data_IF_872547694136
#
_entry.id   IF_872547694136
#
_cell.length_a   1.000
_cell.length_b   1.000
_cell.length_c   1.000
_cell.angle_alpha   90.00
_cell.angle_beta   90.00
_cell.angle_gamma   90.00
#
_symmetry.space_group_name_H-M   'P 1'
#
loop_
_entity.id
_entity.type
_entity.pdbx_description
1 polymer ?
#
# COMPACT_ATOMS: atom_id res chain seq x y z
N UNK A 1 -22.68 -35.80 17.18
CA UNK A 1 -22.49 -35.85 16.03
C UNK A 1 -22.27 -34.35 15.57
N UNK A 2 -21.02 -34.01 15.71
CA UNK A 2 -20.77 -32.74 14.97
C UNK A 2 -20.68 -32.39 13.38
N UNK A 3 -22.12 -31.23 13.14
CA UNK A 3 -22.27 -30.71 12.21
C UNK A 3 -21.42 -29.60 11.62
N UNK A 4 -20.81 -29.70 11.05
CA UNK A 4 -19.39 -28.90 10.83
C UNK A 4 -20.24 -28.45 8.86
N UNK A 5 -20.45 -27.57 9.09
CA UNK A 5 -21.18 -26.49 7.84
C UNK A 5 -20.11 -25.49 7.18
N UNK A 6 -19.56 -25.36 6.18
CA UNK A 6 -18.87 -24.34 5.62
C UNK A 6 -19.83 -23.33 4.68
N UNK A 7 -19.97 -22.28 5.57
CA UNK A 7 -20.75 -21.03 4.74
C UNK A 7 -20.17 -20.28 4.32
N UNK A 8 -20.15 -20.65 2.90
CA UNK A 8 -18.97 -19.17 2.14
C UNK A 8 -19.82 -18.41 2.38
N UNK A 9 -19.50 -16.97 2.66
CA UNK A 9 -19.55 -15.90 2.85
C UNK A 9 -20.11 -15.18 2.01
N UNK A 10 -21.30 -15.59 1.04
CA UNK A 10 -22.19 -15.12 0.38
C UNK A 10 -23.22 -13.90 1.17
N UNK A 11 -22.58 -13.05 1.51
CA UNK A 11 -23.15 -11.65 2.33
C UNK A 11 -23.28 -10.98 0.98
N UNK A 12 -24.57 -10.50 1.46
CA UNK A 12 -25.04 -9.51 -0.07
C UNK A 12 -23.63 -8.50 -0.01
N UNK A 13 -23.27 -8.14 -1.23
CA UNK A 13 -22.33 -7.52 -1.28
C UNK A 13 -22.62 -5.92 -1.79
N UNK A 14 -22.33 -5.09 -0.70
CA UNK A 14 -22.49 -3.73 -0.96
C UNK A 14 -21.00 -3.53 -1.02
N UNK A 15 -20.46 -3.71 -2.41
CA UNK A 15 -19.66 -3.20 -2.85
C UNK A 15 -19.73 -2.27 -3.74
N UNK A 16 -19.52 -0.97 -3.24
CA UNK A 16 -19.38 -0.02 -3.92
C UNK A 16 -18.12 0.53 -4.75
N UNK A 17 -17.56 -0.53 -4.97
CA UNK A 17 -16.56 -0.53 -5.79
C UNK A 17 -16.46 0.21 -7.51
N UNK A 18 -16.30 1.16 -7.48
CA UNK A 18 -16.07 2.03 -8.64
C UNK A 18 -15.68 1.20 -9.75
N UNK A 19 -16.39 0.86 -11.04
CA UNK A 19 -16.17 -0.19 -11.74
C UNK A 19 -15.52 0.62 -12.51
N UNK A 20 -13.67 0.51 -12.23
CA UNK A 20 -12.69 1.45 -12.91
C UNK A 20 -12.22 0.41 -13.99
N UNK A 21 -12.56 0.98 -15.22
CA UNK A 21 -12.62 0.30 -16.69
C UNK A 21 -10.83 0.99 -17.06
N UNK A 22 -10.09 -0.39 -17.19
CA UNK A 22 -9.21 -0.06 -17.92
C UNK A 22 -8.46 0.50 -18.80
N UNK A 23 -8.37 2.04 -18.87
CA UNK A 23 -8.15 2.74 -20.22
C UNK A 23 -6.59 2.16 -20.25
N UNK A 24 -6.26 2.14 -21.46
CA UNK A 24 -4.93 1.48 -22.05
C UNK A 24 -4.16 2.80 -21.74
N UNK A 25 -3.32 3.04 -20.17
CA UNK A 25 -2.38 3.47 -19.96
C UNK A 25 -1.12 3.06 -19.76
N UNK A 26 -0.23 3.12 -19.91
CA UNK A 26 1.43 2.77 -19.52
C UNK A 26 1.05 2.62 -18.03
N UNK A 27 1.71 1.24 -17.66
CA UNK A 27 1.85 1.05 -16.19
C UNK A 27 3.37 0.56 -16.28
N UNK A 28 4.02 1.35 -15.37
CA UNK A 28 5.49 1.44 -15.00
C UNK A 28 5.72 0.84 -13.58
N UNK A 29 6.42 0.16 -13.65
CA UNK A 29 6.97 -0.72 -12.04
C UNK A 29 8.17 -0.79 -12.24
N UNK A 30 8.55 -0.33 -11.02
CA UNK A 30 9.81 0.25 -10.13
C UNK A 30 10.85 -1.09 -9.63
N UNK A 31 11.88 -0.75 -9.50
CA UNK A 31 12.64 -1.29 -8.74
C UNK A 31 13.97 -0.92 -8.37
N UNK A 32 13.90 -0.82 -7.06
CA UNK A 32 14.38 0.15 -6.03
C UNK A 32 15.83 -0.72 -5.78
N UNK A 33 15.58 -1.72 -5.51
CA UNK A 33 16.89 -3.21 -5.45
C UNK A 33 16.27 -4.69 -5.58
N UNK A 34 17.31 -5.79 -5.80
CA UNK A 34 17.05 -6.92 -6.07
C UNK A 34 16.99 -7.59 -7.53
N UNK A 35 16.72 -8.45 -7.65
CA UNK A 35 17.00 -9.23 -9.06
C UNK A 35 15.26 -9.84 -9.52
N UNK A 36 14.74 -9.30 -10.66
CA UNK A 36 13.51 -10.11 -11.40
C UNK A 36 14.07 -11.30 -12.14
N UNK A 37 13.47 -12.01 -12.02
CA UNK A 37 13.38 -13.84 -12.36
C UNK A 37 12.78 -13.55 -13.64
N UNK A 38 12.53 -14.52 -14.50
CA UNK A 38 11.94 -14.81 -15.62
C UNK A 38 10.77 -14.81 -15.50
N UNK A 39 10.17 -15.50 -14.22
CA UNK A 39 8.90 -16.04 -13.84
C UNK A 39 7.99 -14.90 -13.45
N UNK A 40 9.14 -14.00 -12.67
CA UNK A 40 8.21 -12.43 -12.36
C UNK A 40 8.12 -11.64 -13.57
N UNK A 41 8.93 -11.61 -13.80
CA UNK A 41 9.10 -10.37 -15.26
C UNK A 41 7.59 -10.94 -16.17
N UNK A 42 7.48 -12.08 -16.69
CA UNK A 42 6.55 -12.86 -17.11
C UNK A 42 5.15 -12.73 -16.41
N UNK A 43 4.99 -12.89 -15.35
CA UNK A 43 3.60 -12.63 -14.18
C UNK A 43 3.71 -10.89 -14.42
N UNK A 44 4.74 -9.95 -14.16
CA UNK A 44 3.94 -9.06 -14.59
C UNK A 44 3.87 -8.42 -16.11
N UNK A 45 4.24 -8.93 -16.86
CA UNK A 45 3.59 -8.77 -18.49
C UNK A 45 2.58 -9.43 -18.61
N UNK A 46 2.16 -10.43 -17.73
CA UNK A 46 0.84 -10.76 -17.99
C UNK A 46 -0.36 -9.59 -17.09
N UNK A 47 -0.04 -9.21 -16.08
CA UNK A 47 -0.55 -8.26 -15.46
C UNK A 47 -0.92 -6.76 -16.40
N UNK A 48 -0.23 -6.90 -17.54
CA UNK A 48 0.01 -5.09 -17.98
C UNK A 48 1.02 -4.22 -17.60
N UNK A 49 1.93 -4.59 -17.28
CA UNK A 49 3.21 -3.87 -16.77
C UNK A 49 3.92 -3.92 -18.18
N UNK A 50 3.96 -2.73 -18.61
CA UNK A 50 4.48 -2.60 -20.35
C UNK A 50 6.24 -1.88 -19.81
N UNK A 51 6.85 -1.70 -18.63
CA UNK A 51 8.40 -1.28 -18.35
C UNK A 51 8.47 -1.79 -16.65
N UNK A 52 9.30 -2.12 -16.56
CA UNK A 52 9.85 -2.09 -15.70
C UNK A 52 11.17 -0.77 -15.09
N UNK A 53 11.64 -0.31 -14.35
CA UNK A 53 12.57 0.84 -14.11
C UNK A 53 13.25 0.68 -13.11
N UNK A 54 14.50 0.16 -13.10
CA UNK A 54 15.62 0.23 -11.93
C UNK A 54 16.51 1.75 -11.52
N UNK A 55 15.89 1.77 -10.56
CA UNK A 55 16.73 2.88 -9.39
C UNK A 55 18.07 2.10 -9.44
N UNK A 56 18.98 3.20 -10.22
CA UNK A 56 20.55 2.86 -10.64
C UNK A 56 21.74 3.64 -9.77
N UNK A 57 21.06 4.43 -8.97
CA UNK A 57 22.25 4.69 -8.51
C UNK A 57 22.34 6.74 -8.43
N UNK A 58 23.27 7.55 -8.30
CA UNK A 58 23.20 8.90 -8.43
C UNK A 58 23.74 9.48 -9.33
N UNK A 59 23.46 10.38 -9.74
CA UNK A 59 24.17 11.65 -10.69
C UNK A 59 24.72 12.98 -10.18
N UNK A 60 25.49 13.11 -10.10
CA UNK A 60 26.08 14.63 -9.56
C UNK A 60 26.74 15.65 -10.71
N UNK A 61 25.92 16.60 -10.30
CA UNK A 61 26.22 17.52 -11.95
C UNK A 61 26.94 18.76 -10.99
N UNK A 62 27.12 18.91 -9.91
CA UNK A 62 28.45 20.15 -9.12
C UNK A 62 29.09 20.01 -9.85
N UNK A 63 30.16 19.32 -10.28
CA UNK A 63 31.53 19.54 -10.98
C UNK A 63 31.28 20.32 -12.21
N UNK A 64 32.98 20.19 -12.85
CA UNK A 64 32.74 20.42 -14.15
C UNK A 64 32.65 19.05 -14.99
N UNK A 65 32.93 18.43 -14.45
CA UNK A 65 32.66 17.10 -14.92
C UNK A 65 31.33 16.12 -14.36
N UNK A 66 30.89 15.59 -15.12
CA UNK A 66 29.12 14.81 -14.21
C UNK A 66 30.15 13.51 -13.63
N UNK A 67 29.62 13.48 -12.28
CA UNK A 67 30.23 12.05 -11.51
C UNK A 67 28.29 11.14 -11.43
N UNK A 68 28.78 9.85 -12.29
CA UNK A 68 27.87 8.62 -11.72
C UNK A 68 28.29 7.93 -11.32
N UNK A 69 27.90 7.38 -10.07
CA UNK A 69 27.76 6.35 -8.90
C UNK A 69 26.47 5.55 -9.07
N UNK A 70 26.55 4.16 -9.54
CA UNK A 70 25.91 3.26 -10.07
C UNK A 70 25.71 2.08 -8.74
N UNK A 71 24.47 2.02 -8.09
CA UNK A 71 24.46 0.89 -7.12
C UNK A 71 24.38 -0.25 -7.56
N UNK A 72 25.03 -1.54 -6.76
CA UNK A 72 24.73 -2.75 -7.26
C UNK A 72 23.68 -3.04 -8.55
N UNK A 73 23.68 -3.84 -9.61
CA UNK A 73 23.18 -3.97 -10.31
C UNK A 73 22.15 -4.90 -9.59
N UNK A 74 20.62 -4.00 -10.02
CA UNK A 74 19.41 -5.18 -9.89
C UNK A 74 19.58 -5.77 -11.37
N UNK A 75 19.26 -7.11 -11.13
CA UNK A 75 19.13 -7.80 -13.01
C UNK A 75 17.08 -7.79 -13.10
N UNK A 76 16.71 -7.54 -14.66
CA UNK A 76 15.63 -8.09 -15.20
C UNK A 76 15.84 -9.03 -15.97
N UNK A 77 15.27 -10.37 -15.78
CA UNK A 77 15.29 -11.13 -16.71
C UNK A 77 13.90 -11.28 -17.39
N UNK A 78 14.02 -11.47 -18.66
CA UNK A 78 12.45 -11.64 -19.68
C UNK A 78 12.45 -10.65 -20.76
N UNK A 79 11.94 -9.93 -21.28
CA UNK A 79 11.27 -9.79 -22.38
C UNK A 79 11.02 -7.99 -22.22
N UNK A 80 10.32 -7.49 -21.08
CA UNK A 80 9.68 -6.15 -20.60
C UNK A 80 10.86 -5.16 -20.70
N UNK A 81 10.30 -4.14 -21.53
CA UNK A 81 11.42 -2.89 -21.40
C UNK A 81 12.50 -2.09 -20.22
N UNK A 82 13.39 -2.07 -20.22
CA UNK A 82 13.99 -1.91 -18.60
C UNK A 82 14.17 -0.47 -19.03
N UNK A 83 13.69 0.32 -18.13
CA UNK A 83 14.29 2.05 -18.19
C UNK A 83 15.26 2.09 -17.05
N UNK A 84 16.17 2.90 -16.94
CA UNK A 84 16.78 3.76 -15.69
C UNK A 84 15.96 4.63 -14.80
N UNK A 85 16.30 4.47 -13.49
CA UNK A 85 16.27 6.21 -12.62
C UNK A 85 18.20 6.26 -12.15
N UNK A 86 18.05 7.57 -12.45
CA UNK A 86 19.37 8.16 -11.29
C UNK A 86 18.81 9.46 -10.42
N UNK A 87 18.77 9.28 -8.83
CA UNK A 87 18.79 10.54 -8.43
C UNK A 87 19.89 11.50 -8.95
N UNK A 88 19.05 12.88 -9.24
CA UNK A 88 20.66 14.07 -9.64
C UNK A 88 20.51 14.22 -8.03
N UNK A 89 21.77 14.10 -7.72
CA UNK A 89 22.48 15.28 -6.63
C UNK A 89 22.32 16.78 -6.54
N UNK A 90 23.80 17.50 -6.53
CA UNK A 90 23.64 19.08 -6.14
C UNK A 90 24.49 19.23 -8.10
N UNK A 91 23.10 19.92 -8.19
CA UNK A 91 22.98 20.72 -9.79
C UNK A 91 23.90 22.08 -9.52
N UNK A 92 24.71 21.82 -10.72
CA UNK A 92 25.20 23.73 -10.92
C UNK A 92 24.60 24.58 -11.82
N UNK A 93 24.68 25.54 -11.62
CA UNK A 93 24.25 26.01 -12.94
C UNK A 93 24.82 26.30 -14.24
N UNK A 94 24.26 26.70 -15.55
CA UNK A 94 24.46 26.49 -17.02
C UNK A 94 25.48 25.21 -17.26
N UNK A 95 24.05 24.05 -17.46
CA UNK A 95 24.67 23.12 -17.82
C UNK A 95 24.50 23.18 -19.19
N UNK A 96 25.92 22.54 -19.68
CA UNK A 96 25.38 22.64 -21.72
C UNK A 96 25.84 21.31 -22.34
N UNK A 97 25.78 21.21 -23.62
CA UNK A 97 25.46 19.99 -24.27
C UNK A 97 26.80 19.24 -24.36
N UNK A 98 28.02 19.79 -23.58
CA UNK A 98 29.20 19.08 -23.53
C UNK A 98 28.53 18.20 -21.75
N UNK A 99 28.00 18.81 -20.76
CA UNK A 99 27.39 17.96 -19.52
C UNK A 99 26.85 17.09 -20.50
N UNK A 100 25.63 17.46 -21.10
CA UNK A 100 24.44 16.19 -21.32
C UNK A 100 25.62 15.08 -22.26
N UNK A 101 26.32 15.13 -22.98
CA UNK A 101 27.04 14.49 -24.04
C UNK A 101 27.99 13.53 -22.93
N UNK A 102 28.58 14.29 -21.84
CA UNK A 102 29.75 13.71 -20.66
C UNK A 102 28.96 12.80 -20.03
N UNK A 103 27.17 13.01 -19.34
CA UNK A 103 26.93 12.07 -18.68
C UNK A 103 26.25 10.51 -19.55
N UNK A 104 25.84 11.07 -20.72
CA UNK A 104 25.62 9.91 -21.76
C UNK A 104 26.76 8.82 -21.97
N UNK A 105 27.78 9.43 -22.56
CA UNK A 105 29.05 8.47 -22.72
C UNK A 105 29.30 7.90 -20.98
N UNK A 106 29.26 8.61 -19.94
CA UNK A 106 28.79 7.54 -18.93
C UNK A 106 27.96 6.54 -18.80
N UNK A 107 26.56 6.52 -18.78
CA UNK A 107 25.73 5.61 -18.72
C UNK A 107 26.05 4.77 -20.08
N UNK A 108 26.48 4.63 -21.19
CA UNK A 108 26.83 3.89 -21.89
C UNK A 108 27.94 2.84 -21.77
N UNK A 109 28.82 3.52 -21.32
CA UNK A 109 30.00 3.13 -20.47
C UNK A 109 29.59 1.66 -19.57
N UNK A 110 28.80 1.79 -18.72
CA UNK A 110 28.57 1.50 -17.85
C UNK A 110 27.09 -0.02 -18.52
N UNK A 111 26.52 0.76 -18.76
CA UNK A 111 25.50 -0.35 -19.79
C UNK A 111 25.77 -1.16 -21.25
N UNK A 112 26.59 -0.72 -21.81
CA UNK A 112 27.08 -1.32 -22.77
C UNK A 112 26.13 -1.29 -24.06
N UNK A 113 25.93 -2.56 -24.26
CA UNK A 113 25.14 -3.04 -25.04
C UNK A 113 23.78 -2.64 -24.92
N UNK A 114 23.01 -2.65 -23.81
CA UNK A 114 21.77 -2.44 -23.21
C UNK A 114 21.75 -1.55 -22.87
N UNK A 115 21.22 -1.00 -24.31
CA UNK A 115 20.43 0.52 -24.02
C UNK A 115 19.13 0.28 -23.44
N UNK A 116 18.79 1.34 -22.38
CA UNK A 116 17.76 1.70 -21.65
C UNK A 116 16.87 2.14 -22.61
N UNK A 117 15.40 1.75 -21.51
CA UNK A 117 14.18 1.94 -23.16
C UNK A 117 13.86 3.51 -22.87
N UNK A 118 14.02 3.79 -21.35
CA UNK A 118 14.12 5.39 -21.43
C UNK A 118 15.22 5.61 -19.52
N UNK A 119 15.70 7.48 -20.08
CA UNK A 119 16.26 7.53 -18.30
C UNK A 119 15.26 8.05 -17.81
N UNK A 120 15.04 7.94 -16.37
CA UNK A 120 14.85 8.85 -15.65
C UNK A 120 15.49 9.64 -14.77
N UNK A 121 15.35 11.04 -14.19
CA UNK A 121 15.66 12.06 -13.68
C UNK A 121 15.16 11.84 -12.48
N UNK A 122 15.47 11.93 -11.27
CA UNK A 122 14.72 12.16 -10.29
C UNK A 122 15.51 13.36 -9.30
N UNK A 123 14.65 14.41 -9.58
CA UNK A 123 15.30 15.69 -9.13
C UNK A 123 14.63 16.56 -7.98
N UNK A 124 15.70 15.87 -6.82
CA UNK A 124 15.12 16.83 -5.50
C UNK A 124 15.63 18.10 -5.51
N UNK A 125 16.27 18.59 -6.48
CA UNK A 125 16.31 19.90 -6.44
C UNK A 125 16.39 20.41 -7.92
N UNK A 126 16.16 21.87 -7.96
CA UNK A 126 16.51 22.34 -9.60
C UNK A 126 16.84 23.49 -9.85
N UNK A 127 17.59 23.00 -10.68
CA UNK A 127 18.85 24.85 -10.94
C UNK A 127 18.59 25.89 -12.25
N UNK A 128 18.76 26.47 -12.81
CA UNK A 128 18.89 27.28 -14.22
C UNK A 128 19.79 26.02 -14.73
N UNK A 129 18.87 26.05 -15.94
CA UNK A 129 19.79 25.21 -17.78
C UNK A 129 19.53 23.89 -17.08
N UNK A 130 18.92 22.85 -16.34
CA UNK A 130 18.14 21.85 -16.23
C UNK A 130 17.37 21.33 -17.37
N UNK A 131 16.53 22.45 -17.85
CA UNK A 131 15.29 22.76 -19.17
C UNK A 131 16.51 22.24 -20.51
N UNK A 132 17.37 23.14 -20.67
CA UNK A 132 18.37 22.93 -21.93
C UNK A 132 18.89 21.27 -21.65
N UNK A 133 19.60 21.31 -20.65
CA UNK A 133 20.28 20.01 -20.21
C UNK A 133 19.51 18.39 -20.50
N UNK A 134 17.90 18.56 -20.32
CA UNK A 134 17.52 17.49 -21.00
C UNK A 134 16.47 17.32 -21.91
N UNK A 135 17.05 18.37 -22.94
CA UNK A 135 17.21 18.60 -24.18
C UNK A 135 18.07 18.22 -24.69
N UNK A 136 19.12 18.12 -24.57
CA UNK A 136 20.66 17.96 -25.04
C UNK A 136 20.56 16.81 -24.74
N UNK A 137 20.44 16.11 -23.27
CA UNK A 137 20.45 14.87 -23.51
C UNK A 137 19.74 13.74 -23.90
N UNK A 138 18.25 13.92 -24.08
CA UNK A 138 17.71 13.29 -25.51
C UNK A 138 17.89 13.22 -26.46
N UNK A 139 18.68 14.55 -26.96
CA UNK A 139 19.40 14.30 -28.14
C UNK A 139 20.40 13.36 -28.57
N UNK A 140 21.42 13.33 -27.77
CA UNK A 140 22.67 12.58 -27.41
C UNK A 140 22.45 11.08 -27.21
N UNK A 141 21.38 11.29 -26.32
CA UNK A 141 20.92 9.53 -26.45
C UNK A 141 20.11 8.82 -26.80
N UNK A 142 19.55 9.58 -27.76
CA UNK A 142 18.44 9.43 -28.82
C UNK A 142 16.82 8.48 -27.90
N UNK A 143 17.03 8.66 -26.34
CA UNK A 143 16.24 8.13 -25.37
C UNK A 143 14.95 9.46 -25.02
N UNK A 144 13.94 9.06 -24.46
CA UNK A 144 13.07 9.92 -23.61
C UNK A 144 14.01 10.03 -22.33
N UNK A 145 14.08 11.75 -21.93
CA UNK A 145 14.21 11.83 -20.38
C UNK A 145 13.32 12.73 -20.01
N UNK A 146 13.33 11.47 -19.45
CA UNK A 146 12.02 11.56 -18.11
C UNK A 146 12.20 12.28 -16.71
N UNK A 147 11.93 13.65 -16.10
CA UNK A 147 12.44 14.31 -15.21
C UNK A 147 10.53 14.05 -14.04
N UNK A 148 11.37 12.93 -12.81
CA UNK A 148 10.29 12.87 -11.87
C UNK A 148 10.37 14.22 -11.13
N UNK A 149 9.49 14.83 -11.08
CA UNK A 149 8.84 16.12 -10.24
C UNK A 149 8.15 16.18 -8.79
N UNK A 150 8.69 16.77 -7.85
CA UNK A 150 7.35 17.24 -7.00
C UNK A 150 6.65 17.89 -7.42
N UNK A 151 5.67 17.86 -5.99
CA UNK A 151 4.51 18.77 -6.42
C UNK A 151 4.43 20.28 -5.60
N UNK A 152 5.26 20.37 -5.06
CA UNK A 152 6.22 22.10 -4.80
C UNK A 152 7.00 22.68 -5.70
N UNK A 153 7.99 21.65 -6.41
CA UNK A 153 8.63 22.10 -7.94
C UNK A 153 7.50 22.69 -9.42
N UNK A 154 6.58 21.79 -9.14
CA UNK A 154 5.86 22.37 -10.50
C UNK A 154 4.62 23.26 -10.22
N UNK A 155 4.58 23.98 -8.72
CA UNK A 155 4.38 25.44 -8.33
C UNK A 155 5.45 26.59 -9.13
N UNK A 156 7.05 26.05 -9.36
CA UNK A 156 8.02 27.17 -10.02
C UNK A 156 7.79 27.52 -11.52
N UNK A 157 8.66 28.40 -11.37
CA UNK A 157 8.58 28.42 -13.22
C UNK A 157 9.12 27.61 -13.54
N UNK A 158 10.76 27.04 -13.36
CA UNK A 158 11.73 26.66 -13.28
C UNK A 158 11.27 25.02 -13.46
N UNK A 159 10.32 24.66 -12.91
CA UNK A 159 10.33 23.13 -13.02
C UNK A 159 8.91 23.30 -13.71
N UNK A 160 8.03 23.61 -14.00
CA UNK A 160 7.26 24.18 -15.49
C UNK A 160 7.91 24.08 -16.25
N UNK A 161 9.18 24.57 -16.92
CA UNK A 161 10.11 24.70 -17.60
C UNK A 161 10.62 23.55 -18.07
N UNK A 162 11.32 22.76 -16.74
CA UNK A 162 11.63 21.29 -16.92
C UNK A 162 10.79 20.48 -17.06
N UNK A 163 9.74 20.46 -16.85
CA UNK A 163 8.64 19.62 -17.68
C UNK A 163 8.36 19.66 -18.89
N UNK A 164 8.10 21.06 -19.55
CA UNK A 164 8.06 21.23 -20.68
C UNK A 164 9.04 21.06 -21.57
N UNK A 165 10.03 21.16 -21.70
CA UNK A 165 11.55 20.45 -21.96
C UNK A 165 11.04 19.63 -22.15
N UNK A 166 10.89 18.56 -21.24
CA UNK A 166 10.72 16.85 -21.26
C UNK A 166 9.99 16.20 -21.89
N UNK A 167 8.53 17.30 -22.09
CA UNK A 167 7.44 17.21 -22.82
C UNK A 167 6.57 15.41 -22.16
N UNK A 168 7.41 15.30 -20.91
CA UNK A 168 6.68 14.15 -20.44
C UNK A 168 7.29 14.16 -19.14
N UNK A 169 6.84 14.20 -17.99
CA UNK A 169 7.12 14.30 -16.21
C UNK A 169 6.64 13.04 -15.41
N UNK A 170 7.17 12.71 -14.17
CA UNK A 170 6.39 11.80 -13.75
C UNK A 170 6.54 12.44 -12.10
N UNK A 171 5.06 12.43 -11.60
CA UNK A 171 4.55 13.32 -10.29
C UNK A 171 3.91 12.57 -9.25
N UNK A 172 4.48 12.57 -8.11
CA UNK A 172 4.01 11.96 -7.14
C UNK A 172 2.97 12.49 -6.96
N UNK A 173 1.83 11.50 -7.11
CA UNK A 173 0.37 11.73 -7.68
C UNK A 173 -0.35 11.30 -5.82
N UNK A 174 -0.17 9.85 -5.50
CA UNK A 174 -0.64 9.32 -4.75
C UNK A 174 0.43 8.34 -3.77
N UNK A 175 0.26 8.50 -2.56
CA UNK A 175 1.67 8.23 -1.58
C UNK A 175 1.83 8.08 -0.25
N UNK A 176 2.76 7.48 0.75
CA UNK A 176 3.01 7.52 2.20
C UNK A 176 4.46 8.68 2.13
N UNK A 177 5.09 9.04 0.87
CA UNK A 177 6.35 9.59 1.19
C UNK A 177 6.00 11.26 1.51
N UNK A 178 7.63 11.42 1.98
CA UNK A 178 7.68 12.74 2.99
C UNK A 178 7.98 13.92 1.98
N UNK A 179 7.92 13.40 0.41
CA UNK A 179 7.77 14.84 -0.76
C UNK A 179 5.96 14.92 -0.27
N UNK A 180 5.34 14.50 0.14
CA UNK A 180 4.30 15.09 -0.17
C UNK A 180 3.65 15.59 0.88
N UNK A 181 4.75 15.43 2.02
CA UNK A 181 4.02 16.29 3.15
C UNK A 181 4.97 17.09 3.46
N UNK A 182 6.00 17.73 3.16
CA UNK A 182 6.89 19.09 3.56
C UNK A 182 6.21 19.71 3.17
N UNK A 183 5.89 20.29 1.99
CA UNK A 183 4.70 21.40 1.33
C UNK A 183 3.59 22.16 2.27
N UNK A 184 3.26 21.09 3.05
CA UNK A 184 1.61 21.34 3.21
C UNK A 184 1.88 21.22 4.92
N UNK A 185 1.64 22.96 5.65
CA UNK A 185 1.60 22.63 7.09
C UNK A 185 0.21 21.84 7.13
N UNK A 186 -0.87 22.20 8.02
CA UNK A 186 -1.54 21.90 9.08
C UNK A 186 -3.06 21.37 8.18
N UNK A 187 -2.48 21.52 6.60
CA UNK A 187 -3.50 20.92 5.51
C UNK A 187 -3.71 19.56 5.24
N UNK A 188 -3.27 18.66 5.59
CA UNK A 188 -3.13 17.29 4.96
C UNK A 188 -2.84 17.22 3.63
N UNK A 189 -2.88 15.67 2.98
CA UNK A 189 -2.03 15.48 1.39
C UNK A 189 -3.31 16.52 0.90
N UNK A 190 -2.60 17.05 -0.07
CA UNK A 190 -3.41 17.51 -1.45
C UNK A 190 -4.16 16.24 -2.04
N UNK A 191 -5.09 16.49 -2.70
CA UNK A 191 -5.41 15.52 -3.65
C UNK A 191 -4.81 15.45 -5.06
N UNK A 192 -4.83 14.71 -5.84
CA UNK A 192 -4.28 14.28 -6.92
C UNK A 192 -4.38 15.37 -7.99
N UNK A 193 -5.74 15.52 -7.68
CA UNK A 193 -6.17 17.17 -8.84
C UNK A 193 -5.25 18.05 -8.92
N UNK A 194 -5.19 18.70 -7.74
CA UNK A 194 -4.82 19.67 -7.27
C UNK A 194 -3.04 19.73 -7.41
N UNK A 195 -2.24 18.39 -6.99
CA UNK A 195 -0.96 17.99 -7.51
C UNK A 195 -0.81 18.37 -9.18
N UNK A 196 -1.41 17.92 -9.90
CA UNK A 196 -1.22 17.55 -11.25
C UNK A 196 -1.90 19.16 -11.85
N UNK A 197 -2.96 20.09 -11.06
CA UNK A 197 -3.45 21.31 -11.89
C UNK A 197 -2.34 22.22 -12.92
N UNK A 198 -1.33 22.26 -12.09
CA UNK A 198 -0.30 22.94 -12.60
C UNK A 198 0.24 22.92 -14.26
N UNK A 199 0.20 21.62 -14.78
CA UNK A 199 0.72 21.26 -15.85
C UNK A 199 -0.75 21.18 -16.95
N UNK A 200 -1.80 21.51 -16.06
CA UNK A 200 -3.04 21.11 -17.02
C UNK A 200 -2.97 22.38 -18.57
N UNK A 201 -3.40 21.85 -19.36
CA UNK A 201 -3.42 22.88 -20.34
C UNK A 201 -1.89 23.19 -21.16
N UNK A 202 -0.82 22.56 -20.44
CA UNK A 202 0.58 22.49 -20.56
C UNK A 202 0.72 22.09 -21.99
N UNK A 203 0.69 20.83 -22.61
CA UNK A 203 0.85 19.92 -23.51
C UNK A 203 1.55 19.00 -23.06
N UNK A 204 2.34 18.54 -21.45
CA UNK A 204 2.87 18.40 -20.43
C UNK A 204 2.21 16.77 -20.36
N UNK A 205 2.74 15.67 -20.75
CA UNK A 205 2.24 14.54 -20.49
C UNK A 205 2.77 14.03 -19.23
N UNK A 206 1.61 13.50 -18.62
CA UNK A 206 2.25 13.03 -16.81
C UNK A 206 2.01 11.51 -17.00
N UNK A 207 3.40 10.81 -15.96
CA UNK A 207 3.01 9.98 -15.47
C UNK A 207 2.29 10.04 -13.97
N UNK A 208 1.40 9.82 -13.14
CA UNK A 208 1.04 9.45 -12.09
C UNK A 208 1.99 8.61 -10.86
N UNK A 209 2.65 8.84 -10.32
CA UNK A 209 3.84 7.77 -9.21
C UNK A 209 3.04 7.25 -8.00
N UNK A 210 2.78 6.28 -8.09
CA UNK A 210 2.07 5.79 -6.81
C UNK A 210 2.95 5.12 -5.90
N UNK A 211 2.80 5.32 -4.94
CA UNK A 211 4.16 4.64 -3.93
C UNK A 211 3.53 3.71 -3.30
N UNK A 212 4.23 2.29 -2.95
CA UNK A 212 3.43 0.97 -2.94
C UNK A 212 3.89 0.79 -1.39
N UNK A 213 4.22 1.33 -0.93
CA UNK A 213 5.27 0.88 0.35
C UNK A 213 4.69 2.23 1.89
N UNK A 214 4.42 0.69 2.65
CA UNK A 214 3.67 1.37 3.97
C UNK A 214 4.61 2.35 4.59
N UNK A 215 4.26 3.53 5.31
CA UNK A 215 4.58 4.53 6.09
C UNK A 215 4.98 4.38 7.42
N UNK A 216 6.04 4.23 7.94
CA UNK A 216 6.31 4.35 9.44
C UNK A 216 7.01 5.98 10.31
N UNK A 217 6.51 6.50 10.74
CA UNK A 217 6.72 7.68 11.85
C UNK A 217 6.97 7.54 12.97
N UNK A 218 8.50 7.37 13.97
CA UNK A 218 9.22 7.39 12.77
C UNK A 218 9.79 6.14 11.80
N UNK A 219 10.68 6.68 11.03
CA UNK A 219 10.92 5.43 9.87
C UNK A 219 11.55 4.37 10.75
N UNK A 220 11.06 3.12 10.34
CA UNK A 220 11.59 1.75 10.76
C UNK A 220 13.51 1.76 10.21
N UNK A 221 14.17 1.16 10.68
CA UNK A 221 15.92 1.31 9.95
C UNK A 221 16.06 -0.45 9.84
N UNK A 222 15.41 -1.36 9.98
CA UNK A 222 15.39 -2.71 9.33
C UNK A 222 14.77 -3.23 8.47
N UNK A 223 14.98 -4.17 8.34
CA UNK A 223 13.75 -4.74 7.39
C UNK A 223 12.66 -5.08 8.00
N UNK A 224 11.79 -4.41 8.44
CA UNK A 224 11.06 -4.89 9.26
C UNK A 224 9.31 -4.45 8.94
N UNK A 225 9.48 -5.21 7.79
CA UNK A 225 7.78 -6.35 7.35
C UNK A 225 6.56 -6.91 8.59
N UNK A 226 7.32 -7.77 9.16
CA UNK A 226 6.65 -8.26 10.41
C UNK A 226 5.62 -7.20 11.22
N UNK A 227 4.65 -7.37 11.28
CA UNK A 227 3.24 -7.08 12.08
C UNK A 227 2.97 -7.25 13.23
N UNK A 228 3.87 -8.64 13.69
CA UNK A 228 3.16 -9.07 14.94
C UNK A 228 3.27 -8.07 16.34
N UNK A 229 4.33 -7.22 16.53
CA UNK A 229 4.73 -6.44 17.19
C UNK A 229 3.68 -5.45 17.54
N UNK A 230 3.02 -5.19 16.26
CA UNK A 230 1.95 -3.80 16.66
C UNK A 230 0.12 -4.55 16.71
N UNK A 231 0.22 -6.01 15.99
CA UNK A 231 -0.89 -6.65 15.74
C UNK A 231 -1.31 -7.33 17.27
N UNK A 232 -1.06 -7.75 17.82
CA UNK A 232 -0.68 -8.78 18.99
C UNK A 232 -0.71 -7.56 19.94
N UNK A 233 -2.26 -7.89 20.66
CA UNK A 233 -2.90 -6.90 21.38
C UNK A 233 -2.06 -6.77 23.08
N UNK A 234 -1.26 -7.41 23.30
CA UNK A 234 -0.33 -7.75 24.44
C UNK A 234 0.81 -6.51 24.39
N UNK A 235 1.51 -5.99 23.25
CA UNK A 235 2.86 -5.47 23.09
C UNK A 235 2.43 -3.84 22.72
N UNK A 236 1.20 -3.87 22.04
CA UNK A 236 1.41 -2.59 21.81
C UNK A 236 -0.24 -1.50 21.72
N UNK A 237 -0.74 -0.89 21.91
CA UNK A 237 -2.38 0.17 21.73
C UNK A 237 -2.38 0.69 20.68
N UNK A 238 -3.24 0.30 19.97
CA UNK A 238 -3.75 1.36 18.70
C UNK A 238 -4.42 2.85 19.53
N UNK A 239 -3.89 3.85 19.63
CA UNK A 239 -3.99 5.01 20.43
C UNK A 239 -4.95 6.08 18.86
N UNK A 240 -5.14 5.82 17.77
CA UNK A 240 -5.24 7.10 16.39
C UNK A 240 -5.33 5.98 15.88
N UNK A 241 -7.31 5.91 15.13
CA UNK A 241 -7.24 4.99 13.89
C UNK A 241 -8.05 6.48 13.20
N UNK A 242 -7.34 6.53 11.63
CA UNK A 242 -7.89 7.18 11.43
C UNK A 242 -8.41 6.86 9.77
N UNK A 243 -8.64 7.08 8.56
CA UNK A 243 -8.80 6.53 7.36
C UNK A 243 -7.72 6.18 6.91
N UNK A 244 -6.44 7.09 6.99
CA UNK A 244 -4.95 7.02 6.23
C UNK A 244 -3.76 6.59 7.31
N UNK A 245 -3.72 6.81 8.45
CA UNK A 245 -2.70 6.86 9.84
C UNK A 245 -3.59 5.84 10.67
N UNK A 246 -2.27 4.94 11.73
CA UNK A 246 -2.81 4.10 12.47
C UNK A 246 -1.51 4.36 13.64
N UNK A 247 -2.06 4.66 14.87
CA UNK A 247 -1.07 5.23 15.56
C UNK A 247 -0.92 3.98 16.97
N UNK A 248 -0.10 3.63 17.35
CA UNK A 248 0.14 2.17 18.35
C UNK A 248 1.45 2.85 19.19
N UNK A 249 0.96 2.39 20.37
CA UNK A 249 2.21 3.06 21.70
C UNK A 249 2.18 1.56 22.55
N UNK A 250 3.66 1.58 22.18
CA UNK A 250 3.85 0.30 23.27
C UNK A 250 3.96 0.21 24.72
N UNK A 251 3.31 -0.47 24.90
CA UNK A 251 3.06 -0.86 26.51
C UNK A 251 4.12 -1.80 27.10
N UNK A 252 4.75 -2.20 26.49
CA UNK A 252 5.99 -3.00 27.26
C UNK A 252 7.26 -2.68 25.93
N UNK A 253 8.30 -3.03 26.80
CA UNK A 253 9.94 -2.67 25.64
C UNK A 253 9.55 -3.74 24.71
N UNK A 254 10.15 -3.90 23.47
CA UNK A 254 10.51 -4.74 22.47
C UNK A 254 11.37 -4.30 21.58
N UNK A 255 11.81 -5.15 21.04
CA UNK A 255 12.91 -5.15 19.93
C UNK A 255 12.07 -5.17 18.00
N UNK A 256 11.95 -4.21 17.84
CA UNK A 256 11.19 -4.32 16.50
C UNK A 256 11.82 -3.45 15.21
N UNK A 257 12.03 -4.01 14.25
CA UNK A 257 12.68 -3.48 13.00
C UNK A 257 13.87 -2.62 13.42
N UNK A 258 14.92 -3.50 13.83
CA UNK A 258 16.44 -2.82 14.62
C UNK A 258 16.39 -1.77 15.40
N UNK A 259 15.52 -1.30 16.21
CA UNK A 259 15.23 -0.53 17.07
C UNK A 259 14.87 -1.13 18.28
N UNK A 260 15.36 -0.52 19.37
CA UNK A 260 14.64 -0.98 20.83
C UNK A 260 13.29 -0.05 21.05
N UNK A 261 12.59 -0.14 20.89
CA UNK A 261 10.88 0.31 21.59
C UNK A 261 11.18 0.26 23.25
N UNK A 262 10.35 1.73 24.19
CA UNK A 262 10.24 1.00 24.96
C UNK A 262 8.56 1.69 25.42
N UNK A 263 8.75 1.18 26.43
CA UNK A 263 7.47 1.30 27.06
C UNK A 263 6.88 2.85 27.33
N UNK A 264 5.55 3.19 26.11
CA UNK A 264 5.18 4.52 26.08
C UNK A 264 5.58 5.20 24.68
N UNK A 265 6.65 4.63 24.32
CA UNK A 265 7.31 4.82 22.95
C UNK A 265 6.10 4.86 21.79
N UNK A 266 6.34 5.53 20.59
CA UNK A 266 4.73 5.69 20.06
C UNK A 266 5.47 5.46 18.06
N UNK A 267 4.37 4.56 17.45
CA UNK A 267 4.91 4.59 16.05
C UNK A 267 3.59 4.83 15.25
N UNK A 268 3.73 5.88 14.13
CA UNK A 268 2.57 6.06 13.18
C UNK A 268 2.32 5.13 12.15
N UNK A 269 1.77 4.61 11.89
CA UNK A 269 2.22 3.73 10.34
C UNK A 269 0.54 3.98 9.34
N UNK A 270 0.85 4.59 8.48
CA UNK A 270 -0.10 5.02 7.10
C UNK A 270 0.80 3.76 6.04
N UNK A 271 -0.86 3.19 6.24
CA UNK A 271 -0.78 1.69 5.37
C UNK A 271 -1.25 2.04 3.94
N UNK A 272 -1.12 1.09 2.99
CA UNK A 272 -0.58 1.02 1.71
C UNK A 272 -1.20 -0.63 1.50
N UNK A 273 -1.80 -0.97 0.96
CA UNK A 273 -1.98 -2.39 0.64
C UNK A 273 -3.76 -2.71 -0.74
N UNK A 274 -3.81 -3.43 -1.10
CA UNK A 274 -4.28 -3.03 -2.75
C UNK A 274 -6.02 -2.67 -2.54
N UNK A 275 -6.38 -2.21 -1.65
CA UNK A 275 -7.40 -1.37 -1.52
C UNK A 275 -7.58 0.30 -1.78
N UNK A 276 -6.33 0.47 -1.05
CA UNK A 276 -5.73 1.93 -1.12
C UNK A 276 -5.30 2.00 -2.17
N UNK A 277 -4.79 1.22 -3.37
CA UNK A 277 -4.00 1.29 -4.65
C UNK A 277 -5.16 1.48 -5.34
N UNK A 278 -6.27 0.04 -5.25
CA UNK A 278 -7.21 0.85 -5.97
C UNK A 278 -8.00 2.21 -5.86
N UNK A 279 -8.27 2.95 -4.75
CA UNK A 279 -8.96 3.66 -4.44
C UNK A 279 -7.80 5.06 -5.15
N UNK A 280 -6.46 4.93 -5.39
CA UNK A 280 -5.75 5.90 -5.72
C UNK A 280 -5.89 5.58 -7.29
N UNK A 281 -6.02 4.53 -7.64
CA UNK A 281 -6.23 4.44 -9.35
C UNK A 281 -7.28 4.90 -9.75
N UNK A 282 -8.51 4.76 -9.10
CA UNK A 282 -9.55 5.24 -9.48
C UNK A 282 -10.01 6.79 -9.35
N UNK A 283 -9.23 7.38 -8.04
CA UNK A 283 -9.05 9.34 -8.41
C UNK A 283 -8.27 9.70 -9.48
N UNK A 284 -7.18 8.81 -9.35
CA UNK A 284 -6.21 9.45 -10.66
C UNK A 284 -7.05 9.13 -12.21
N UNK A 285 -7.82 8.30 -12.55
CA UNK A 285 -8.77 8.36 -13.35
C UNK A 285 -9.71 9.39 -13.76
N UNK A 286 -9.91 9.19 -12.87
CA UNK A 286 -11.18 10.11 -12.21
C UNK A 286 -11.00 11.83 -12.79
N UNK A 287 -9.66 12.25 -12.71
CA UNK A 287 -9.15 13.43 -12.90
C UNK A 287 -9.14 13.12 -14.04
N UNK A 288 -10.01 13.83 -14.87
CA UNK A 288 -10.15 14.84 -16.04
C UNK A 288 -9.17 15.25 -16.64
N UNK A 289 -8.08 15.11 -16.23
CA UNK A 289 -6.48 15.42 -16.92
C UNK A 289 -6.16 14.90 -18.59
N UNK A 290 -6.42 15.18 -19.73
CA UNK A 290 -6.25 14.68 -20.72
C UNK A 290 -4.76 14.34 -21.02
N UNK A 291 -4.27 14.94 -20.07
CA UNK A 291 -2.69 14.51 -20.76
C UNK A 291 -2.07 13.50 -19.39
N UNK A 292 -2.81 12.43 -18.38
CA UNK A 292 -2.54 11.78 -17.90
C UNK A 292 -2.13 10.21 -18.90
N UNK A 293 -0.66 10.20 -18.98
CA UNK A 293 -0.02 8.96 -19.65
C UNK A 293 -0.12 7.50 -19.46
N UNK A 294 0.30 7.44 -17.62
CA UNK A 294 0.35 6.46 -17.19
C UNK A 294 0.83 6.28 -15.51
N UNK A 295 0.58 5.09 -15.38
CA UNK A 295 0.84 4.87 -13.93
C UNK A 295 2.51 4.62 -13.58
N UNK A 296 2.94 5.40 -12.43
CA UNK A 296 4.57 4.40 -11.83
C UNK A 296 4.09 4.18 -10.84
N UNK A 297 4.40 2.77 -10.53
CA UNK A 297 4.24 1.77 -8.84
C UNK A 297 5.46 2.00 -8.49
N UNK A 298 5.72 2.19 -7.21
CA UNK A 298 7.15 2.98 -6.77
C UNK A 298 7.13 2.52 -5.26
N UNK A 299 7.94 1.40 -4.52
CA UNK A 299 8.52 0.14 -5.68
C UNK A 299 7.98 -1.24 -5.63
N UNK A 300 8.45 -1.71 -6.27
CA UNK A 300 7.75 -3.20 -6.44
C UNK A 300 7.64 -3.80 -5.24
N UNK A 301 6.74 -4.12 -4.89
CA UNK A 301 7.08 -4.71 -3.01
C UNK A 301 7.68 -5.74 -2.69
N UNK A 302 8.02 -6.55 -2.11
CA UNK A 302 8.83 -7.59 -1.38
C UNK A 302 7.58 -8.99 -1.78
N UNK A 303 7.89 -10.08 -1.56
CA UNK A 303 7.37 -11.20 -1.57
C UNK A 303 6.23 -11.57 -0.21
N UNK A 304 6.69 -10.91 0.45
CA UNK A 304 6.71 -11.90 2.25
C UNK A 304 6.22 -10.25 2.72
N UNK A 305 5.82 -9.06 2.46
CA UNK A 305 5.37 -8.13 2.89
C UNK A 305 4.40 -8.24 3.41
N UNK A 306 4.23 -8.16 4.86
CA UNK A 306 3.15 -7.87 6.06
C UNK A 306 2.78 -6.50 5.93
N UNK A 307 3.68 -5.23 5.95
CA UNK A 307 3.65 -4.24 6.43
C UNK A 307 3.05 -3.49 5.14
N UNK A 308 1.70 -4.00 4.70
CA UNK A 308 1.00 -3.30 3.08
C UNK A 308 0.56 -4.56 1.95
N UNK A 309 1.04 -3.62 0.99
CA UNK A 309 1.05 -4.39 -0.08
C UNK A 309 1.81 -5.98 -0.53
N UNK A 310 1.94 -6.91 -0.46
CA UNK A 310 2.49 -7.86 -1.02
C UNK A 310 2.91 -8.01 -2.05
N UNK A 311 3.65 -8.64 -2.80
CA UNK A 311 4.24 -8.90 -4.40
C UNK A 311 3.14 -9.74 -4.75
N UNK A 312 2.61 -11.02 -4.16
CA UNK A 312 1.43 -11.44 -4.69
C UNK A 312 -0.15 -10.91 -5.05
N UNK A 313 -0.24 -10.10 -3.70
CA UNK A 313 -1.52 -9.57 -3.93
C UNK A 313 -1.99 -8.20 -5.10
N UNK A 314 0.14 -7.69 -5.08
CA UNK A 314 -0.14 -6.77 -6.48
C UNK A 314 -0.40 -7.45 -7.70
N UNK A 315 0.28 -8.31 -8.08
CA UNK A 315 0.10 -9.32 -9.22
C UNK A 315 -1.16 -9.77 -9.83
N UNK A 316 -1.89 -10.38 -8.71
CA UNK A 316 -3.42 -10.62 -8.57
C UNK A 316 -4.11 -9.76 -9.05
N UNK A 317 -4.15 -8.24 -8.06
CA UNK A 317 -4.83 -6.92 -8.26
C UNK A 317 -4.62 -6.48 -9.29
N UNK A 318 -3.44 -6.67 -9.75
CA UNK A 318 -3.35 -6.36 -11.76
C UNK A 318 -3.82 -6.96 -12.95
N UNK A 319 -3.46 -8.42 -12.11
CA UNK A 319 -3.98 -8.96 -13.40
C UNK A 319 -6.01 -9.04 -12.91
N UNK A 320 -6.28 -8.07 -12.34
CA UNK A 320 -7.96 -7.77 -12.69
C UNK A 320 -8.90 -8.66 -11.45
N UNK A 321 -8.10 -9.22 -10.35
CA UNK A 321 -9.02 -9.96 -9.36
C UNK A 321 -9.35 -8.31 -8.32
N UNK A 322 -10.21 -8.60 -7.53
CA UNK A 322 -10.64 -7.39 -6.46
C UNK A 322 -9.83 -7.57 -5.00
N UNK A 323 -9.82 -6.49 -4.42
CA UNK A 323 -8.08 -6.19 -3.56
C UNK A 323 -9.54 -6.53 -2.55
N UNK A 324 -10.15 -7.42 -2.54
CA UNK A 324 -11.00 -7.95 -1.00
C UNK A 324 -10.39 -9.13 -0.84
N UNK A 325 -10.30 -9.34 0.76
CA UNK A 325 -10.25 -10.57 1.30
C UNK A 325 -11.20 -11.64 1.41
N UNK A 326 -11.09 -12.71 1.29
CA UNK A 326 -11.78 -14.24 1.09
C UNK A 326 -12.34 -14.62 2.33
N UNK A 327 -12.60 -13.70 3.55
CA UNK A 327 -12.61 -13.74 5.06
C UNK A 327 -13.97 -15.12 4.86
N UNK A 328 -13.59 -16.17 5.69
CA UNK A 328 -14.02 -17.18 5.19
C UNK A 328 -14.74 -17.23 6.77
N UNK A 329 -15.84 -17.89 7.65
CA UNK A 329 -16.34 -17.64 9.06
C UNK A 329 -17.00 -19.68 9.26
N UNK A 330 -16.06 -20.13 9.94
CA UNK A 330 -16.87 -21.36 10.34
C UNK A 330 -17.49 -21.69 11.68
N UNK A 331 -19.09 -21.88 11.80
CA UNK A 331 -19.28 -22.40 13.34
C UNK A 331 -19.45 -23.59 13.67
N UNK A 332 -18.69 -24.04 14.80
CA UNK A 332 -18.62 -25.49 15.47
C UNK A 332 -19.42 -25.69 16.32
N UNK A 333 -20.41 -26.46 16.74
CA UNK A 333 -21.13 -26.03 17.56
C UNK A 333 -21.29 -27.61 18.11
N UNK A 334 -21.10 -28.25 19.29
CA UNK A 334 -20.99 -29.36 20.24
C UNK A 334 -22.16 -29.17 21.40
N UNK A 335 -23.13 -29.31 21.67
CA UNK A 335 -24.59 -29.24 22.49
C UNK A 335 -24.64 -28.19 23.32
N UNK A 336 -23.54 -27.63 24.16
CA UNK A 336 -23.78 -26.13 24.80
C UNK A 336 -22.78 -25.56 24.37
N UNK A 337 -21.39 -25.86 23.49
CA UNK A 337 -20.59 -25.46 22.98
C UNK A 337 -20.26 -24.92 21.74
N UNK A 338 -19.97 -23.48 21.67
CA UNK A 338 -19.95 -22.72 20.51
C UNK A 338 -18.33 -22.52 20.21
N UNK A 339 -17.82 -22.82 19.11
CA UNK A 339 -16.67 -22.23 18.64
C UNK A 339 -16.66 -21.68 17.14
N UNK A 340 -15.84 -19.90 16.91
CA UNK A 340 -16.59 -19.67 15.86
C UNK A 340 -14.59 -19.80 15.26
N UNK A 341 -14.35 -20.03 13.77
CA UNK A 341 -13.36 -20.38 12.82
C UNK A 341 -13.37 -19.59 12.04
N UNK A 342 -12.04 -18.12 12.22
CA UNK A 342 -12.26 -17.30 10.81
C UNK A 342 -10.92 -17.80 10.18
N UNK A 343 -10.68 -17.67 8.35
CA UNK A 343 -10.06 -17.88 7.63
C UNK A 343 -9.70 -16.83 6.39
N UNK A 344 -8.47 -16.99 6.43
CA UNK A 344 -8.37 -15.70 4.83
C UNK A 344 -7.07 -16.89 4.18
N UNK A 345 -8.00 -17.58 3.06
CA UNK A 345 -6.98 -18.19 2.24
C UNK A 345 -6.66 -17.34 1.41
N UNK A 346 -7.28 -15.98 1.17
CA UNK A 346 -6.78 -14.78 0.12
C UNK A 346 -5.45 -14.45 0.49
N UNK A 347 -4.83 -14.19 -0.89
CA UNK A 347 -3.30 -12.70 -0.51
C UNK A 347 -3.81 -11.14 0.01
N UNK A 348 -5.23 -11.07 -0.04
CA UNK A 348 -5.74 -10.04 0.61
C UNK A 348 -5.34 -10.16 1.95
N UNK A 349 -5.39 -9.04 2.62
CA UNK A 349 -5.34 -8.86 4.10
C UNK A 349 -6.89 -7.85 4.20
N UNK A 350 -7.23 -8.02 5.58
CA UNK A 350 -8.23 -6.64 6.47
C UNK A 350 -7.49 -5.88 6.56
N UNK A 351 -8.18 -4.65 6.92
CA UNK A 351 -7.34 -3.53 7.59
C UNK A 351 -7.03 -3.97 8.87
N UNK A 352 -6.26 -2.76 9.33
CA UNK A 352 -5.60 -2.73 10.99
C UNK A 352 -6.52 -2.25 11.78
N UNK A 353 -7.61 -1.89 12.48
CA UNK A 353 -8.59 -1.66 13.15
C UNK A 353 -9.14 -2.51 14.34
N UNK A 354 -8.84 -1.48 15.89
CA UNK A 354 -9.14 -1.57 17.35
C UNK A 354 -10.74 -2.49 17.14
N UNK A 355 -11.61 -2.38 16.80
CA UNK A 355 -12.85 -2.32 16.61
C UNK A 355 -13.72 -2.53 15.59
N UNK A 356 -13.12 -2.72 14.32
CA UNK A 356 -13.88 -2.94 13.27
C UNK A 356 -13.79 -4.53 12.61
N UNK A 357 -12.70 -4.84 13.15
CA UNK A 357 -12.82 -6.54 13.06
C UNK A 357 -13.21 -7.12 13.63
N UNK A 358 -14.57 -7.93 13.81
CA UNK A 358 -14.86 -9.08 15.01
C UNK A 358 -15.84 -9.75 14.42
N UNK A 359 -15.84 -10.60 15.64
CA UNK A 359 -16.94 -11.71 15.24
C UNK A 359 -17.93 -12.03 16.83
N UNK A 360 -18.77 -12.06 16.10
CA UNK A 360 -20.15 -11.71 17.53
C UNK A 360 -20.62 -13.10 17.55
N UNK A 361 -21.05 -13.81 18.85
CA UNK A 361 -21.64 -14.98 19.22
C UNK A 361 -23.12 -14.94 20.01
N UNK A 362 -23.94 -14.17 20.21
CA UNK A 362 -25.21 -14.30 20.19
C UNK A 362 -26.65 -14.87 20.44
N UNK A 363 -26.97 -14.89 21.58
CA UNK A 363 -28.08 -16.36 22.14
C UNK A 363 -29.50 -15.42 22.56
N UNK A 364 -30.94 -15.70 22.18
CA UNK A 364 -31.85 -15.06 22.06
C UNK A 364 -32.12 -15.13 24.26
N UNK A 365 -31.54 -16.23 25.02
CA UNK A 365 -31.30 -16.57 25.93
C UNK A 365 -30.19 -15.80 26.43
N UNK A 366 -30.70 -15.32 27.58
CA UNK A 366 -29.72 -14.61 28.97
C UNK A 366 -28.58 -15.74 29.32
N UNK A 367 -27.23 -15.45 29.79
CA UNK A 367 -26.18 -16.05 29.99
C UNK A 367 -25.55 -16.76 28.70
N UNK A 368 -25.00 -16.14 28.25
CA UNK A 368 -23.46 -16.74 27.67
C UNK A 368 -22.37 -16.59 28.80
N UNK A 369 -21.43 -17.40 28.31
CA UNK A 369 -20.14 -17.55 28.99
C UNK A 369 -18.86 -17.91 28.34
N UNK A 370 -18.00 -16.93 28.18
CA UNK A 370 -16.51 -17.16 27.49
C UNK A 370 -15.97 -16.62 28.26
N UNK A 371 -14.88 -17.70 28.54
CA UNK A 371 -13.58 -17.54 29.83
C UNK A 371 -12.19 -17.32 28.81
N UNK A 372 -12.39 -17.64 27.68
CA UNK A 372 -11.01 -17.39 26.75
C UNK A 372 -11.26 -16.73 25.66
N UNK A 373 -10.46 -15.91 24.99
CA UNK A 373 -10.68 -15.61 23.51
C UNK A 373 -10.19 -16.60 22.59
N UNK A 374 -9.32 -17.74 22.96
CA UNK A 374 -8.23 -18.37 21.74
C UNK A 374 -7.74 -17.68 21.03
N UNK A 375 -7.78 -18.06 19.86
CA UNK A 375 -6.52 -17.02 19.22
C UNK A 375 -6.54 -15.47 18.54
N UNK A 376 -7.87 -14.67 18.84
CA UNK A 376 -8.25 -13.64 19.02
C UNK A 376 -7.43 -12.59 19.90
N UNK A 377 -7.64 -11.65 19.67
CA UNK A 377 -6.82 -10.52 20.21
C UNK A 377 -7.36 -10.25 21.25
N UNK A 378 -8.67 -9.81 21.58
CA UNK A 378 -9.53 -9.60 22.82
C UNK A 378 -11.09 -10.20 22.82
N UNK A 379 -11.66 -10.03 23.89
CA UNK A 379 -13.02 -10.43 24.08
C UNK A 379 -13.92 -9.60 24.66
N UNK A 380 -14.89 -9.48 24.43
CA UNK A 380 -15.75 -8.54 24.71
C UNK A 380 -17.26 -8.81 25.65
N UNK A 381 -17.78 -9.10 26.61
CA UNK A 381 -18.75 -9.21 27.03
C UNK A 381 -20.01 -8.26 26.95
N UNK A 382 -21.43 -8.26 26.61
CA UNK A 382 -22.35 -7.83 25.89
C UNK A 382 -23.59 -8.23 26.11
N UNK A 383 -24.46 -7.52 25.45
CA UNK A 383 -25.32 -7.90 24.97
C UNK A 383 -25.85 -7.46 23.64
N UNK A 384 -27.09 -8.00 23.04
CA UNK A 384 -27.46 -7.30 21.54
C UNK A 384 -28.81 -7.14 22.30
N UNK A 385 -29.46 -5.84 21.72
CA UNK A 385 -30.21 -5.06 22.23
C UNK A 385 -31.08 -4.38 20.73
N UNK A 386 -32.30 -5.23 19.87
CA UNK A 386 -33.01 -4.51 18.81
C UNK A 386 -31.67 -4.92 17.57
N UNK A 387 -30.76 -5.78 17.36
CA UNK A 387 -29.80 -5.93 16.31
C UNK A 387 -28.62 -5.12 16.73
N UNK A 388 -28.40 -3.90 17.57
CA UNK A 388 -27.45 -3.49 18.02
C UNK A 388 -26.46 -3.94 19.04
N UNK A 389 -25.15 -3.99 19.42
CA UNK A 389 -24.13 -4.09 20.10
C UNK A 389 -24.58 -3.41 21.16
N UNK A 390 -24.94 -3.39 22.79
CA UNK A 390 -24.56 -2.68 24.02
C UNK A 390 -23.45 -3.81 24.86
N UNK A 391 -22.87 -2.17 25.09
CA UNK A 391 -21.81 -2.81 26.27
C UNK A 391 -22.10 -3.13 27.46
N UNK A 392 -21.01 -3.13 28.20
CA UNK A 392 -20.98 -3.82 29.94
C UNK A 392 -22.13 -3.54 30.97
N UNK A 393 -23.02 -2.19 30.61
CA UNK A 393 -23.88 -1.81 31.58
C UNK A 393 -24.80 -2.61 31.41
N UNK A 394 -25.10 -4.35 31.03
CA UNK A 394 -26.59 -5.01 31.32
C UNK A 394 -26.16 -6.29 32.58
N UNK A 395 -26.75 -6.52 33.29
CA UNK A 395 -27.01 -7.82 34.19
C UNK A 395 -27.27 -8.54 33.93
N UNK A 396 -26.95 -8.94 32.38
CA UNK A 396 -26.97 -9.80 31.60
C UNK A 396 -26.35 -10.30 30.29
N UNK A 397 -25.61 -11.12 30.06
CA UNK A 397 -24.83 -11.27 28.85
C UNK A 397 -25.30 -12.05 28.16
N UNK A 398 -25.98 -11.61 26.61
CA UNK A 398 -26.63 -12.95 25.65
C UNK A 398 -25.91 -12.30 24.34
N UNK A 399 -24.49 -11.78 24.43
CA UNK A 399 -23.89 -11.50 23.51
C UNK A 399 -22.45 -11.72 23.84
N UNK A 400 -21.22 -12.27 22.85
CA UNK A 400 -19.74 -12.34 23.00
C UNK A 400 -19.52 -12.10 21.83
N UNK A 401 -18.43 -10.69 22.04
CA UNK A 401 -17.53 -10.27 20.37
C UNK A 401 -16.15 -11.06 21.11
N UNK A 402 -15.30 -11.14 19.87
CA UNK A 402 -14.05 -11.33 19.64
C UNK A 402 -13.58 -11.09 18.64
N UNK A 403 -12.44 -9.46 19.02
CA UNK A 403 -11.41 -8.98 17.79
C UNK A 403 -10.51 -9.33 17.51
N UNK A 404 -10.69 -8.89 16.15
CA UNK A 404 -9.52 -9.19 15.74
C UNK A 404 -8.37 -7.81 15.14
N UNK A 405 -7.35 -7.40 15.55
CA UNK A 405 -7.07 -6.19 14.96
C UNK A 405 -6.48 -6.06 13.49
N UNK A 406 -6.34 -7.85 13.05
CA UNK A 406 -6.05 -7.82 11.56
C UNK A 406 -5.85 -9.20 11.38
N UNK A 407 -6.24 -9.51 10.07
CA UNK A 407 -6.16 -10.87 10.31
C UNK A 407 -5.53 -10.86 8.53
N UNK A 408 -4.22 -11.52 8.69
CA UNK A 408 -3.43 -11.35 7.79
C UNK A 408 -3.65 -12.74 6.72
N UNK A 409 -2.98 -12.44 5.30
CA UNK A 409 -3.32 -13.86 4.10
C UNK A 409 -2.57 -14.97 4.76
N UNK A 410 -3.58 -15.78 4.32
CA UNK A 410 -2.91 -17.41 4.87
C UNK A 410 -3.97 -17.55 6.42
N UNK A 411 -4.10 -16.59 7.62
CA UNK A 411 -4.24 -17.05 8.70
C UNK A 411 -5.45 -17.32 9.09
N UNK A 412 -5.65 -18.30 9.85
CA UNK A 412 -6.37 -19.02 10.37
C UNK A 412 -6.54 -18.65 12.20
N UNK A 413 -7.73 -18.13 12.56
CA UNK A 413 -7.65 -17.82 13.95
C UNK A 413 -9.11 -18.64 14.72
N UNK A 414 -8.92 -19.07 16.03
CA UNK A 414 -10.32 -19.40 16.49
C UNK A 414 -10.82 -18.57 17.67
N UNK A 415 -12.01 -18.73 17.64
CA UNK A 415 -12.57 -18.53 19.27
C UNK A 415 -12.01 -19.17 20.19
N UNK A 416 -12.27 -18.88 21.72
CA UNK A 416 -12.55 -19.55 22.90
C UNK A 416 -13.84 -19.84 22.85
N UNK A 417 -14.05 -20.90 23.48
CA UNK A 417 -15.52 -22.21 23.91
C UNK A 417 -16.87 -20.57 24.48
N UNK A 418 -17.15 -20.82 23.55
CA UNK A 418 -18.89 -19.83 24.07
C UNK A 418 -19.75 -20.56 24.66
N UNK A 419 -20.47 -20.66 26.02
CA UNK A 419 -21.16 -21.78 26.25
C UNK A 419 -22.35 -20.93 26.38
N UNK A 420 -23.52 -21.98 26.05
CA UNK A 420 -25.15 -21.27 25.84
C UNK A 420 -25.81 -22.14 27.06
N UNK A 421 -26.43 -21.73 27.19
CA UNK A 421 -27.91 -21.87 28.50
C UNK A 421 -28.09 -23.42 28.20
N UNK A 422 -28.50 -23.70 27.27
CA UNK A 422 -29.11 -25.09 26.97
C UNK A 422 -28.60 -25.50 25.21
N UNK A 423 -28.47 -27.01 25.30
CA UNK A 423 -28.11 -27.26 23.55
C UNK A 423 -29.20 -27.02 22.67
N UNK A 424 -30.28 -26.48 22.62
CA UNK A 424 -31.70 -25.96 21.96
C UNK A 424 -31.94 -24.50 21.62
N UNK A 425 -30.77 -23.47 22.84
CA UNK A 425 -30.95 -22.27 22.04
C UNK A 425 -30.76 -22.28 20.63
N UNK A 426 -30.91 -21.18 20.28
CA UNK A 426 -30.90 -20.62 19.04
C UNK A 426 -29.40 -19.42 19.39
N UNK A 427 -28.76 -19.98 18.38
CA UNK A 427 -27.47 -18.97 18.64
C UNK A 427 -27.44 -18.15 17.03
N UNK A 428 -27.03 -17.08 16.81
CA UNK A 428 -26.55 -16.31 15.71
C UNK A 428 -24.77 -15.62 15.95
N UNK A 429 -24.37 -16.05 14.69
CA UNK A 429 -22.97 -15.38 14.95
C UNK A 429 -23.14 -14.76 14.03
N UNK A 430 -22.42 -13.07 14.03
CA UNK A 430 -22.28 -12.21 13.35
C UNK A 430 -20.78 -11.82 13.00
N UNK A 431 -20.23 -11.22 11.91
CA UNK A 431 -19.20 -10.79 11.76
C UNK A 431 -18.78 -9.33 10.80
N UNK A 432 -17.63 -8.67 11.01
CA UNK A 432 -18.07 -7.32 10.66
C UNK A 432 -15.82 -7.37 9.92
N UNK A 433 -16.01 -7.26 9.15
CA UNK A 433 -14.03 -6.77 8.93
C UNK A 433 -14.63 -5.80 7.96
N UNK A 434 -13.57 -4.56 8.37
CA UNK A 434 -12.97 -3.42 7.39
C UNK A 434 -12.32 -3.87 7.05
N UNK A 435 -12.46 -3.04 5.56
CA UNK A 435 -11.55 -2.64 4.47
C UNK A 435 -10.40 -1.33 4.60
N UNK A 436 -10.03 -0.88 4.25
CA UNK A 436 -8.75 0.15 4.07
C UNK A 436 -9.28 1.43 2.84
N UNK A 437 -9.94 0.55 2.28
CA UNK A 437 -11.25 1.74 1.53
C UNK A 437 -12.16 2.58 2.23
N UNK A 438 -12.71 1.71 3.49
CA UNK A 438 -13.61 2.01 4.26
C UNK A 438 -15.06 1.35 3.60
N UNK A 439 -14.67 0.25 2.58
CA UNK A 439 -16.06 -1.21 2.65
C UNK A 439 -15.88 -2.06 4.40
N UNK A 440 -16.61 -2.76 3.79
CA UNK A 440 -17.01 -3.68 4.73
C UNK A 440 -17.13 -5.21 4.54
N UNK A 441 -16.71 -5.92 4.93
CA UNK A 441 -17.16 -7.27 4.81
C UNK A 441 -18.19 -8.01 6.00
N UNK A 442 -19.50 -8.15 5.92
CA UNK A 442 -20.12 -8.86 7.02
C UNK A 442 -21.18 -9.70 6.96
N UNK A 443 -21.35 -10.67 7.82
CA UNK A 443 -22.55 -11.38 7.44
C UNK A 443 -22.63 -12.28 8.78
N UNK A 444 -24.04 -13.24 8.50
CA UNK A 444 -24.98 -13.69 9.67
C UNK A 444 -24.97 -14.97 9.29
N UNK A 445 -24.92 -15.94 10.51
CA UNK A 445 -25.27 -17.55 10.54
C UNK A 445 -25.85 -17.79 11.74
N UNK A 446 -27.13 -18.09 11.58
CA UNK A 446 -28.23 -18.72 12.75
C UNK A 446 -27.95 -20.42 13.21
N UNK A 447 -27.66 -20.76 14.40
CA UNK A 447 -27.73 -22.28 14.80
C UNK A 447 -28.45 -22.71 15.31
#
# INVERSE_FOLDING_TARGET
MSVVLLVAACGEKTSNFLEVAPAPRRLVMWLENGEIDADTSALLQAAGVDEIVLRRGRLDLAGRAPVLRLDPAGQVAGSIPVGIALEVGAVRPGLDEAAAEAVWRAIEVEFGASVPAELILDLPRLAEGLDDFIVHLSQVSGLAVVPLLGFDQLHTELGLDVAKAARTCIVPAFGTDDADLRGIGELGPLPPEKKLSPLAGTGVRVRAAIVLRSRTEPPLVGPGDDLDPLTEGQTTTMTTETDLDRKFVFEKPVEWSGRNWKAGDSVAVRWMDAARLHVALAEIQRIALPDVAGWDLIPLPAEDSQLGLSREALLLYLGGEGPEPDIQVEVDRSGRSVRVKVSNPSPFATTVSNYGNWVEVSAEEEWLVAEEMGSFDRLALGGVQRGQWVGRDLDKVNAVRFYEVYVAPGEEITSGTVRVPSSRSRVSVRWHFSLSDGSELAGEVDR
#
